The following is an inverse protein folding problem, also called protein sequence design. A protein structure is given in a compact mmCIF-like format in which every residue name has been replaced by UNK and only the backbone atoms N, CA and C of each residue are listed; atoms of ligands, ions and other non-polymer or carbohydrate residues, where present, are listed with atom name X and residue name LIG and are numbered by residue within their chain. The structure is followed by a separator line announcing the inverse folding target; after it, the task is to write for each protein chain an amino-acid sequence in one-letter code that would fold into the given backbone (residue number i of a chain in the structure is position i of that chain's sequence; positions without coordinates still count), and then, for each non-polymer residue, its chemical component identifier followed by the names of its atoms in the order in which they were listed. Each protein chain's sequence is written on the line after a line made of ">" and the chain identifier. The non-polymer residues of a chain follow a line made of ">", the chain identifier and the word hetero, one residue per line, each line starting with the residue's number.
data_IF_485392298932
#
_entry.id   IF_485392298932
#
_cell.length_a   1.000
_cell.length_b   1.000
_cell.length_c   1.000
_cell.angle_alpha   90.00
_cell.angle_beta   90.00
_cell.angle_gamma   90.00
#
_symmetry.space_group_name_H-M   'P 1'
#
loop_
_entity.id
_entity.type
_entity.pdbx_description
1 polymer ?
#
# COMPACT_ATOMS: atom_id res chain seq x y z
N UNK A 1 11.45 -12.53 -14.88
CA UNK A 1 12.28 -12.41 -13.52
C UNK A 1 11.46 -13.57 -12.68
N UNK A 2 11.44 -14.42 -12.12
CA UNK A 2 10.73 -15.34 -10.96
C UNK A 2 10.43 -14.46 -9.60
N UNK A 3 9.07 -14.37 -9.35
CA UNK A 3 8.33 -13.34 -8.47
C UNK A 3 9.16 -13.88 -6.78
N UNK A 4 9.49 -14.84 -6.88
CA UNK A 4 10.84 -15.02 -5.58
C UNK A 4 11.57 -14.33 -5.34
N UNK A 5 12.75 -14.57 -6.50
CA UNK A 5 13.41 -13.53 -6.45
C UNK A 5 13.46 -12.05 -6.22
N UNK A 6 12.20 -11.76 -6.94
CA UNK A 6 11.88 -10.10 -6.75
C UNK A 6 11.81 -10.00 -5.19
N UNK A 7 10.76 -11.11 -4.48
CA UNK A 7 10.41 -10.65 -2.99
C UNK A 7 11.30 -10.60 -2.15
N UNK A 8 12.38 -12.09 -2.33
CA UNK A 8 13.56 -12.10 -1.81
C UNK A 8 14.67 -10.77 -1.65
N UNK A 9 14.89 -10.12 -2.97
CA UNK A 9 15.57 -9.08 -3.51
C UNK A 9 15.01 -7.94 -2.65
N UNK A 10 13.65 -7.27 -3.07
CA UNK A 10 13.05 -6.44 -2.67
C UNK A 10 12.95 -6.30 -1.20
N UNK A 11 11.76 -7.00 -0.67
CA UNK A 11 11.78 -7.33 0.93
C UNK A 11 12.25 -7.98 1.71
N UNK A 12 12.80 -8.67 1.43
CA UNK A 12 14.08 -9.86 2.60
C UNK A 12 13.30 -10.86 2.49
N UNK A 13 11.76 -11.43 2.16
CA UNK A 13 10.84 -12.00 2.42
C UNK A 13 11.13 -13.01 1.93
N UNK A 14 10.42 -14.41 2.10
CA UNK A 14 10.72 -15.78 1.58
C UNK A 14 9.19 -15.76 1.38
N UNK A 15 8.73 -17.56 0.45
CA UNK A 15 7.35 -18.12 0.32
C UNK A 15 7.11 -18.35 1.55
N UNK A 16 5.69 -18.51 1.92
CA UNK A 16 4.77 -19.12 3.19
C UNK A 16 3.89 -19.83 2.27
N UNK A 17 4.01 -21.03 1.85
CA UNK A 17 3.29 -21.56 1.64
C UNK A 17 2.23 -22.56 2.99
N UNK A 18 2.61 -21.97 4.11
CA UNK A 18 1.70 -22.63 5.16
C UNK A 18 1.22 -21.01 6.58
N UNK A 19 1.03 -19.86 5.63
CA UNK A 19 0.89 -19.59 6.26
C UNK A 19 -0.68 -19.17 6.19
N UNK A 20 -1.48 -19.24 7.14
CA UNK A 20 -2.50 -19.28 7.87
C UNK A 20 -3.35 -17.49 7.18
N UNK A 21 -4.22 -17.44 7.02
CA UNK A 21 -5.44 -16.12 7.36
C UNK A 21 -4.34 -14.95 8.14
N UNK A 22 -3.70 -15.14 9.31
CA UNK A 22 -3.24 -14.19 10.39
C UNK A 22 -1.92 -13.95 9.97
N UNK A 23 -1.11 -14.93 8.91
CA UNK A 23 -0.01 -14.51 8.35
C UNK A 23 -0.03 -13.68 7.21
N UNK A 24 -1.57 -14.00 6.72
CA UNK A 24 -1.72 -12.38 5.76
C UNK A 24 -1.36 -11.54 5.86
N UNK A 25 -2.04 -11.06 6.84
CA UNK A 25 -2.28 -9.43 7.31
C UNK A 25 -0.91 -8.64 6.56
N UNK A 26 -1.04 -8.15 5.35
CA UNK A 26 -0.14 -6.94 5.28
C UNK A 26 0.19 -5.64 5.46
N UNK A 27 0.01 -5.37 7.11
CA UNK A 27 0.40 -4.81 7.97
C UNK A 27 1.44 -4.93 8.36
N UNK A 28 1.35 -6.67 9.09
CA UNK A 28 2.52 -6.79 9.46
C UNK A 28 3.89 -6.69 9.26
N UNK A 29 5.07 -6.31 9.00
CA UNK A 29 6.20 -5.89 9.16
C UNK A 29 6.67 -7.02 8.09
N UNK A 30 7.27 -6.98 7.16
CA UNK A 30 7.75 -8.03 6.47
C UNK A 30 6.52 -8.85 5.48
N UNK A 31 5.36 -8.72 5.77
CA UNK A 31 4.72 -9.95 5.15
C UNK A 31 4.30 -9.08 3.66
N UNK A 32 4.38 -9.78 2.61
CA UNK A 32 4.02 -9.19 1.09
C UNK A 32 2.70 -10.31 1.05
N UNK A 33 1.91 -9.61 0.25
CA UNK A 33 0.96 -10.48 -1.41
C UNK A 33 1.54 -9.54 -2.81
N UNK A 34 1.26 -10.53 -3.59
CA UNK A 34 1.25 -9.78 -4.78
C UNK A 34 0.21 -10.91 -5.66
N UNK A 35 -0.52 -9.77 -6.06
CA UNK A 35 -1.08 -10.23 -7.66
C UNK A 35 -1.04 -9.77 -8.62
N UNK A 36 -0.98 -9.94 -10.16
CA UNK A 36 -0.51 -9.77 -11.40
C UNK A 36 -2.12 -9.88 -12.12
N UNK A 37 -2.81 -8.31 -12.62
CA UNK A 37 -4.05 -8.23 -13.61
C UNK A 37 -3.85 -7.38 -14.54
N UNK A 38 -4.18 -7.56 -15.59
CA UNK A 38 -4.09 -6.55 -17.01
C UNK A 38 -2.67 -6.07 -16.86
N UNK A 39 -1.24 -6.71 -16.85
CA UNK A 39 -0.53 -6.62 -17.26
C UNK A 39 0.21 -5.46 -15.55
N UNK A 40 -0.47 -5.31 -14.48
CA UNK A 40 0.31 -4.97 -13.76
C UNK A 40 0.58 -4.98 -12.77
N UNK A 41 1.29 -5.65 -11.96
CA UNK A 41 1.97 -6.58 -10.59
C UNK A 41 1.59 -5.30 -9.08
N UNK A 42 0.19 -5.54 -8.45
CA UNK A 42 0.66 -5.46 -7.15
C UNK A 42 1.49 -5.53 -6.30
N UNK A 43 1.88 -4.87 -5.11
CA UNK A 43 2.36 -5.67 -4.38
C UNK A 43 1.82 -4.86 -3.08
N UNK A 44 1.42 -5.38 -1.53
CA UNK A 44 0.65 -5.23 -1.03
C UNK A 44 1.58 -5.90 0.43
N UNK A 45 2.16 -4.47 0.93
CA UNK A 45 3.32 -3.88 1.72
C UNK A 45 2.85 -3.51 2.70
N UNK A 46 2.77 -2.94 4.28
CA UNK A 46 1.98 -2.13 4.60
C UNK A 46 3.47 -1.28 4.99
N UNK A 47 4.95 -2.00 4.84
CA UNK A 47 5.55 -1.03 5.76
C UNK A 47 6.58 -0.40 4.97
N UNK A 48 6.53 -0.61 3.12
CA UNK A 48 6.96 0.35 2.72
C UNK A 48 5.93 1.62 2.35
N UNK A 49 4.52 0.92 2.49
CA UNK A 49 3.27 1.99 2.60
C UNK A 49 3.64 3.02 3.43
N UNK A 50 3.73 2.41 4.25
CA UNK A 50 3.53 3.51 5.78
C UNK A 50 4.71 4.63 5.27
N UNK A 51 5.97 3.66 5.32
CA UNK A 51 7.64 4.45 5.05
C UNK A 51 7.39 5.72 4.01
N UNK A 52 6.72 5.17 3.34
CA UNK A 52 6.66 6.29 1.85
C UNK A 52 5.47 7.28 2.04
N UNK A 53 4.29 7.23 2.30
CA UNK A 53 3.25 7.92 2.52
C UNK A 53 2.78 8.62 3.59
N UNK A 54 3.42 8.46 5.09
CA UNK A 54 3.37 8.49 6.25
C UNK A 54 4.83 9.12 6.59
N UNK A 55 5.59 8.35 6.48
CA UNK A 55 7.02 8.85 6.79
C UNK A 55 8.04 9.72 6.16
N UNK A 56 7.33 10.00 4.64
CA UNK A 56 7.74 11.06 3.62
C UNK A 56 9.07 10.30 3.54
N UNK A 57 9.43 9.12 3.40
CA UNK A 57 10.22 8.60 2.88
C UNK A 57 10.51 8.27 1.37
N UNK A 58 11.61 8.38 0.74
CA UNK A 58 12.10 8.14 -0.82
C UNK A 58 12.19 6.50 -0.67
N UNK A 59 11.53 6.07 -1.88
CA UNK A 59 11.58 4.55 -2.45
C UNK A 59 13.28 4.16 -2.62
N UNK A 60 13.33 3.13 -1.06
CA UNK A 60 14.64 2.78 -1.28
C UNK A 60 15.48 2.33 -3.01
N UNK A 61 16.67 2.69 -3.05
CA UNK A 61 16.95 2.42 -4.71
C UNK A 61 17.86 0.84 -4.70
N UNK A 62 17.62 0.21 -4.12
CA UNK A 62 17.92 -1.22 -4.09
C UNK A 62 16.18 -2.08 -4.09
N UNK A 63 15.14 -1.74 -3.14
CA UNK A 63 13.80 -1.62 -3.24
C UNK A 63 13.56 -1.35 -5.20
N UNK A 64 13.37 -0.42 -5.69
CA UNK A 64 13.27 0.16 -7.11
C UNK A 64 14.10 -1.04 -7.82
N UNK A 65 15.39 -0.89 -7.77
CA UNK A 65 16.22 -1.99 -8.59
C UNK A 65 15.58 -3.52 -9.10
N UNK A 66 15.19 -3.68 -8.01
CA UNK A 66 14.68 -5.15 -7.17
C UNK A 66 13.41 -5.35 -8.29
N UNK A 67 12.49 -4.48 -7.73
CA UNK A 67 11.37 -4.26 -9.06
C UNK A 67 11.32 -4.44 -10.35
N UNK A 68 13.03 -4.05 -11.01
CA UNK A 68 13.30 -3.89 -12.35
C UNK A 68 13.66 -2.73 -13.08
N UNK A 69 13.55 -1.92 -11.85
CA UNK A 69 13.61 -0.18 -12.52
C UNK A 69 12.03 -0.18 -13.41
N UNK A 70 11.11 0.28 -13.08
CA UNK A 70 10.11 0.23 -13.86
C UNK A 70 9.76 1.62 -13.92
N UNK A 71 9.20 2.57 -15.31
CA UNK A 71 9.63 3.81 -15.61
C UNK A 71 8.21 4.41 -14.35
N UNK A 72 7.04 3.39 -14.16
CA UNK A 72 6.18 4.22 -13.30
C UNK A 72 5.89 3.47 -11.74
N UNK A 73 6.04 3.95 -10.74
CA UNK A 73 5.57 3.21 -9.15
C UNK A 73 4.36 3.98 -8.75
N UNK A 74 3.48 3.24 -8.31
CA UNK A 74 1.79 3.95 -7.55
C UNK A 74 2.09 3.13 -6.08
N UNK A 75 2.64 4.25 -5.37
CA UNK A 75 2.42 3.61 -3.90
C UNK A 75 1.08 4.33 -3.01
N UNK A 76 0.25 3.21 -2.68
CA UNK A 76 -0.92 3.74 -2.27
C UNK A 76 -1.61 2.82 -0.82
N UNK A 77 -2.30 3.79 0.03
CA UNK A 77 -3.15 2.93 0.67
C UNK A 77 -4.72 3.49 0.43
N UNK A 78 -5.56 2.48 0.80
CA UNK A 78 -7.06 3.09 0.49
C UNK A 78 -7.43 2.03 1.59
N UNK A 79 -7.64 2.72 3.20
CA UNK A 79 -8.05 2.70 4.45
C UNK A 79 -9.12 3.11 4.51
N UNK A 80 -10.10 2.38 3.94
CA UNK A 80 -11.59 3.14 4.27
C UNK A 80 -12.05 2.85 5.67
N UNK A 81 -11.33 1.95 6.60
CA UNK A 81 -12.47 1.91 8.14
C UNK A 81 -11.72 3.08 8.73
N UNK A 82 -10.77 3.43 8.27
CA UNK A 82 -9.96 4.72 9.15
C UNK A 82 -9.96 5.74 8.35
N UNK A 83 -10.52 6.32 7.12
CA UNK A 83 -10.29 7.57 6.82
C UNK A 83 -9.35 7.75 6.18
N UNK A 84 -8.31 6.64 5.86
CA UNK A 84 -7.12 6.93 5.52
C UNK A 84 -6.61 6.56 3.85
N UNK A 85 -6.25 7.61 3.32
CA UNK A 85 -6.47 7.29 1.84
C UNK A 85 -5.09 8.25 1.43
N UNK A 86 -4.18 7.73 0.22
CA UNK A 86 -3.25 8.32 -0.54
C UNK A 86 -2.33 7.81 -1.34
N UNK A 87 -1.80 8.44 -1.70
CA UNK A 87 -0.93 7.55 -2.93
C UNK A 87 0.44 8.52 -2.94
N UNK A 88 1.48 8.29 -3.88
CA UNK A 88 2.76 8.51 -4.26
C UNK A 88 3.01 8.04 -5.56
N UNK A 89 2.63 8.70 -6.61
CA UNK A 89 3.49 8.68 -7.61
C UNK A 89 5.04 8.62 -7.84
N UNK A 90 5.86 7.97 -8.52
CA UNK A 90 7.41 7.59 -8.37
C UNK A 90 7.61 7.35 -10.12
N UNK A 91 8.34 8.37 -10.59
CA UNK A 91 9.04 8.26 -11.55
C UNK A 91 10.37 7.88 -11.92
N UNK A 92 10.43 6.79 -12.58
CA UNK A 92 12.52 6.98 -12.54
C UNK A 92 12.98 6.49 -10.89
N UNK A 93 12.33 6.23 -9.92
CA UNK A 93 12.34 6.09 -8.87
C UNK A 93 12.50 7.25 -7.79
N UNK A 94 11.97 8.70 -8.58
CA UNK A 94 11.78 9.83 -7.85
C UNK A 94 10.49 9.50 -7.93
N UNK A 95 9.74 10.28 -6.20
CA UNK A 95 8.71 10.51 -5.97
C UNK A 95 8.34 11.95 -6.70
N UNK A 96 7.66 11.97 -7.41
CA UNK A 96 7.09 13.14 -8.28
C UNK A 96 5.40 14.33 -8.05
N UNK A 97 4.65 12.92 -7.50
CA UNK A 97 3.12 13.68 -6.88
C UNK A 97 3.19 12.60 -5.79
N UNK A 98 2.86 13.63 -4.61
CA UNK A 98 2.10 12.51 -3.56
C UNK A 98 0.36 13.01 -2.80
N UNK A 99 -0.32 12.62 -2.49
CA UNK A 99 -1.30 13.21 -1.25
C UNK A 99 -2.09 11.87 -0.62
N UNK A 100 -1.97 12.77 0.64
CA UNK A 100 -1.79 11.31 1.53
C UNK A 100 -3.17 12.14 2.43
N UNK A 101 -4.25 11.44 3.00
CA UNK A 101 -5.64 12.35 4.20
C UNK A 101 -5.20 11.26 5.54
N UNK A 102 -5.10 12.01 6.40
CA UNK A 102 -5.50 10.84 7.53
C UNK A 102 -6.45 11.93 8.55
N UNK A 103 -7.07 11.48 8.95
CA UNK A 103 -8.06 12.14 10.45
C UNK A 103 -7.51 13.57 10.90
N UNK A 104 -6.47 13.63 10.98
CA UNK A 104 -6.38 14.66 11.32
C UNK A 104 -5.86 16.50 10.47
N UNK A 105 -5.58 15.63 9.14
CA UNK A 105 -4.76 16.73 7.64
C UNK A 105 -5.19 15.43 6.72
N UNK A 106 -4.45 16.99 5.91
CA UNK A 106 -4.36 16.46 3.78
C UNK A 106 -3.34 17.15 3.87
N UNK A 107 -2.15 16.11 3.34
CA UNK A 107 -0.73 16.69 2.56
C UNK A 107 -0.70 16.29 1.30
N UNK A 108 -0.42 17.50 1.07
CA UNK A 108 -0.59 17.65 -0.62
C UNK A 108 0.55 18.08 -1.42
N UNK A 109 1.65 17.39 -2.09
CA UNK A 109 3.06 17.66 -2.42
C UNK A 109 3.70 17.05 -4.12
N UNK A 110 4.02 18.00 -4.97
CA UNK A 110 4.06 17.94 -5.83
C UNK A 110 3.27 18.69 -6.49
N UNK A 111 3.25 18.50 -8.16
CA UNK A 111 2.37 18.97 -9.57
C UNK A 111 1.47 18.24 -9.69
N UNK A 112 -0.18 18.56 -9.52
CA UNK A 112 -0.81 18.02 -9.65
C UNK A 112 -1.30 17.23 -10.96
N UNK A 113 -1.61 16.40 -11.68
CA UNK A 113 -1.87 16.04 -13.24
C UNK A 113 -3.51 16.82 -13.24
N UNK A 114 -3.65 16.86 -14.64
CA UNK A 114 -4.88 17.30 -14.95
C UNK A 114 -6.33 16.72 -14.83
N UNK A 115 -6.17 15.70 -14.53
CA UNK A 115 -6.93 14.64 -14.24
C UNK A 115 -7.72 15.07 -12.73
N UNK A 116 -6.59 15.45 -11.60
CA UNK A 116 -6.99 15.63 -10.24
C UNK A 116 -7.91 16.77 -10.21
N UNK A 117 -7.53 17.92 -10.93
CA UNK A 117 -7.61 19.35 -10.42
C UNK A 117 -9.12 19.64 -10.66
N UNK A 118 -10.29 18.86 -11.09
CA UNK A 118 -11.77 19.23 -11.23
C UNK A 118 -11.84 18.43 -9.42
N UNK A 119 -11.16 17.48 -8.62
CA UNK A 119 -11.82 17.91 -7.33
C UNK A 119 -10.56 18.47 -6.43
N UNK A 120 -9.13 18.77 -6.82
CA UNK A 120 -8.56 19.78 -6.18
C UNK A 120 -8.62 20.99 -5.73
N UNK A 121 -9.76 21.60 -7.11
CA UNK A 121 -10.26 22.66 -7.20
C UNK A 121 -11.68 22.87 -7.17
N UNK A 122 -12.47 21.76 -6.47
CA UNK A 122 -13.73 22.03 -6.28
C UNK A 122 -13.67 22.57 -5.12
N UNK A 123 -15.16 23.85 -4.90
CA UNK A 123 -15.33 24.43 -3.73
C UNK A 123 -16.05 23.67 -2.65
N UNK A 124 -15.68 24.07 -1.41
CA UNK A 124 -16.47 23.39 -0.36
C UNK A 124 -17.67 24.12 -0.05
N UNK A 125 -18.72 23.15 0.04
CA UNK A 125 -20.25 23.73 0.42
C UNK A 125 -20.99 22.93 1.42
N UNK A 126 -21.75 23.26 2.09
CA UNK A 126 -22.65 22.48 3.12
C UNK A 126 -23.63 22.19 2.99
N UNK A 127 -24.07 20.39 2.76
CA UNK A 127 -25.25 20.20 2.66
C UNK A 127 -26.61 20.42 3.53
N UNK A 128 -26.25 19.73 4.46
CA UNK A 128 -27.06 19.99 5.55
C UNK A 128 -26.42 20.85 6.51
N UNK A 129 -27.46 22.08 7.26
CA UNK A 129 -26.78 22.36 8.63
C UNK A 129 -26.46 20.95 9.90
N UNK A 130 -25.07 21.26 10.22
CA UNK A 130 -24.45 20.29 11.10
C UNK A 130 -23.43 19.91 10.65
N UNK A 131 -23.24 19.34 9.38
CA UNK A 131 -22.88 18.33 8.56
C UNK A 131 -20.95 19.18 8.03
N UNK A 132 -19.90 18.24 8.12
CA UNK A 132 -19.28 18.87 7.28
C UNK A 132 -18.57 19.36 6.24
N UNK A 133 -17.51 20.12 5.61
CA UNK A 133 -17.76 20.40 4.26
C UNK A 133 -18.07 19.16 3.40
N UNK A 134 -19.04 19.29 2.22
CA UNK A 134 -18.57 18.66 1.32
C UNK A 134 -17.94 19.38 -0.30
N UNK A 135 -17.58 18.48 -0.91
CA UNK A 135 -16.70 18.76 -1.72
C UNK A 135 -17.75 18.30 -3.47
N UNK A 136 -17.55 19.54 -4.22
CA UNK A 136 -18.35 19.00 -5.53
C UNK A 136 -17.17 18.91 -7.24
N UNK A 137 -17.16 17.73 -7.42
CA UNK A 137 -16.21 17.57 -8.77
C UNK A 137 -16.83 18.53 -9.64
N UNK A 138 -15.93 19.59 -10.29
CA UNK A 138 -15.96 20.29 -11.42
C UNK A 138 -16.44 19.93 -12.49
N UNK A 139 -16.22 18.71 -12.87
CA UNK A 139 -16.30 18.03 -13.92
C UNK A 139 -17.72 16.67 -14.46
N UNK A 140 -17.63 16.15 -12.69
CA UNK A 140 -18.90 14.96 -13.20
C UNK A 140 -20.11 15.74 -12.23
N UNK A 141 -19.79 16.51 -11.74
CA UNK A 141 -20.36 16.61 -10.29
C UNK A 141 -20.99 16.17 -9.34
N UNK A 142 -20.00 15.14 -9.13
CA UNK A 142 -20.31 13.88 -7.81
C UNK A 142 -19.54 14.81 -6.85
N UNK A 143 -21.02 14.47 -5.78
CA UNK A 143 -20.29 15.16 -4.09
C UNK A 143 -19.64 14.19 -3.52
N UNK A 144 -18.35 14.18 -2.43
CA UNK A 144 -17.72 14.11 -1.49
C UNK A 144 -17.47 14.28 0.14
N UNK A 145 -16.98 14.00 0.46
CA UNK A 145 -16.57 14.46 1.84
C UNK A 145 -14.87 14.45 1.58
N UNK A 146 -14.15 15.38 2.61
CA UNK A 146 -12.47 15.69 2.37
C UNK A 146 -12.25 14.62 2.26
N UNK A 147 -12.75 12.96 3.05
CA UNK A 147 -11.51 11.99 3.30
C UNK A 147 -11.61 11.51 2.13
N UNK A 148 -12.79 11.01 0.96
CA UNK A 148 -13.44 10.40 0.07
C UNK A 148 -12.54 11.79 -1.43
N UNK A 149 -12.21 12.73 -0.90
CA UNK A 149 -11.46 13.47 -2.43
C UNK A 149 -9.98 12.75 -2.50
N UNK A 150 -9.84 12.35 -1.71
CA UNK A 150 -8.30 11.27 -1.50
C UNK A 150 -8.70 10.35 -2.33
N UNK A 151 -9.05 9.40 -1.76
CA UNK A 151 -10.38 8.14 -1.68
C UNK A 151 -10.50 8.13 -3.49
N UNK A 152 -11.24 9.05 -3.94
CA UNK A 152 -11.66 9.68 -5.52
C UNK A 152 -10.19 10.00 -6.27
N UNK A 153 -9.48 10.81 -5.93
CA UNK A 153 -7.85 10.97 -6.79
C UNK A 153 -7.44 9.76 -7.02
N UNK A 154 -7.08 9.01 -6.00
CA UNK A 154 -6.69 7.55 -6.02
C UNK A 154 -7.31 6.63 -6.85
N UNK A 155 -8.24 6.48 -6.76
CA UNK A 155 -9.14 6.11 -8.27
C UNK A 155 -8.53 6.28 -9.93
N UNK A 156 -8.61 7.50 -9.78
CA UNK A 156 -8.58 8.44 -10.70
C UNK A 156 -6.85 7.85 -10.98
N UNK A 157 -5.65 8.15 -10.47
CA UNK A 157 -4.71 7.84 -10.76
C UNK A 157 -4.51 6.37 -10.84
N UNK A 158 -5.03 4.79 -10.25
CA UNK A 158 -5.25 3.64 -10.73
C UNK A 158 -5.76 3.72 -11.99
N UNK A 159 -6.58 3.84 -12.50
CA UNK A 159 -7.76 3.91 -13.65
C UNK A 159 -6.56 4.59 -14.79
N UNK A 160 -5.85 5.47 -14.54
CA UNK A 160 -5.91 6.41 -15.68
C UNK A 160 -4.58 5.79 -15.69
N UNK A 161 -3.69 5.15 -14.75
CA UNK A 161 -2.40 4.57 -15.35
C UNK A 161 -2.17 3.58 -15.14
N UNK A 162 -3.43 2.37 -14.63
CA UNK A 162 -3.55 1.15 -14.78
C UNK A 162 -4.43 0.25 -15.58
N UNK A 163 -5.42 1.70 -15.91
CA UNK A 163 -6.55 1.08 -16.40
C UNK A 163 -7.54 0.13 -15.21
N UNK A 164 -7.07 0.05 -14.03
CA UNK A 164 -7.98 -1.26 -13.16
C UNK A 164 -8.08 -0.30 -11.65
N UNK A 165 -8.92 -0.70 -11.03
CA UNK A 165 -8.84 0.20 -9.67
C UNK A 165 -9.18 -1.49 -8.79
N UNK A 166 -7.54 -1.51 -8.22
CA UNK A 166 -7.92 -2.68 -7.41
C UNK A 166 -8.84 -3.35 -6.54
N UNK A 167 -9.29 -2.49 -5.64
CA UNK A 167 -10.36 -2.55 -4.19
C UNK A 167 -11.92 -2.57 -4.90
N UNK A 168 -11.96 -2.30 -6.66
CA UNK A 168 -13.40 -2.38 -7.02
C UNK A 168 -13.80 -3.54 -7.68
N UNK A 169 -12.27 -4.06 -7.92
CA UNK A 169 -12.04 -5.45 -8.60
C UNK A 169 -11.80 -6.62 -7.75
N UNK A 170 -11.72 -6.54 -6.41
CA UNK A 170 -11.33 -7.09 -5.19
C UNK A 170 -12.49 -8.11 -5.20
N UNK A 171 -11.58 -9.68 -5.82
CA UNK A 171 -12.33 -10.79 -5.75
C UNK A 171 -11.57 -11.90 -4.81
N UNK A 172 -12.53 -11.54 -3.62
CA UNK A 172 -11.33 -12.20 -2.06
C UNK A 172 -11.08 -13.67 -2.49
N UNK A 173 -11.19 -14.32 -3.64
CA UNK A 173 -10.94 -15.47 -4.34
C UNK A 173 -9.79 -15.10 -5.17
N UNK A 174 -9.45 -14.09 -5.47
CA UNK A 174 -7.75 -14.28 -6.33
C UNK A 174 -7.03 -14.95 -5.46
N UNK A 175 -6.34 -15.82 -5.95
CA UNK A 175 -4.98 -16.29 -5.61
C UNK A 175 -3.93 -15.27 -5.05
N UNK A 176 -3.89 -14.77 -4.04
CA UNK A 176 -2.40 -13.99 -3.83
C UNK A 176 -1.45 -14.98 -3.29
N UNK A 177 -0.39 -14.49 -3.98
CA UNK A 177 0.94 -15.00 -3.67
C UNK A 177 1.72 -14.45 -2.22
N UNK A 178 1.67 -15.39 -1.19
CA UNK A 178 2.17 -14.38 -0.07
C UNK A 178 3.38 -15.09 0.40
N UNK A 179 4.37 -13.79 1.06
CA UNK A 179 5.75 -13.96 1.30
C UNK A 179 5.33 -13.38 2.68
N UNK A 180 6.50 -14.26 3.93
CA UNK A 180 6.75 -13.34 4.80
C UNK A 180 8.31 -13.23 5.45
N UNK A 181 8.42 -12.79 6.49
CA UNK A 181 9.78 -12.58 6.99
C UNK A 181 9.85 -14.06 7.70
N UNK A 182 10.22 -15.43 7.42
CA UNK A 182 10.22 -16.61 8.13
C UNK A 182 11.63 -15.63 9.42
N UNK A 183 11.00 -15.92 10.59
CA UNK A 183 11.86 -16.00 11.65
C UNK A 183 13.31 -16.84 11.38
N UNK A 184 14.21 -15.86 11.22
CA UNK A 184 15.74 -16.77 10.82
C UNK A 184 15.41 -18.28 11.43
N UNK A 185 15.53 -19.66 10.61
CA UNK A 185 15.49 -20.57 11.03
C UNK A 185 15.91 -20.99 12.17
N UNK A 186 15.32 -21.13 13.73
CA UNK A 186 15.44 -21.52 14.49
C UNK A 186 16.94 -22.47 14.14
N UNK A 187 18.00 -22.50 14.55
CA UNK A 187 19.69 -23.12 14.48
C UNK A 187 18.82 -24.77 15.47
N UNK A 188 19.05 -25.80 14.78
CA UNK A 188 18.43 -26.91 15.31
C UNK A 188 18.82 -26.67 16.48
N UNK A 189 17.62 -26.85 17.52
CA UNK A 189 18.00 -26.74 19.00
C UNK A 189 18.95 -28.26 19.25
N UNK A 190 20.51 -28.32 19.22
CA UNK A 190 20.75 -29.86 19.72
C UNK A 190 19.94 -30.60 20.52
N UNK A 191 19.21 -31.55 20.47
CA UNK A 191 18.45 -32.75 21.14
C UNK A 191 19.05 -32.53 22.71
N UNK A 192 18.51 -31.95 23.22
CA UNK A 192 18.70 -31.12 24.72
C UNK A 192 19.07 -33.04 25.65
N UNK A 193 20.20 -33.31 25.76
CA UNK A 193 20.14 -34.76 26.16
C UNK A 193 19.71 -34.53 28.12
N UNK A 194 18.89 -35.15 28.18
CA UNK A 194 18.51 -35.17 29.36
C UNK A 194 18.99 -35.44 30.48
N UNK A 195 19.42 -34.35 31.07
CA UNK A 195 20.42 -34.14 32.34
C UNK A 195 19.20 -34.57 33.68
N UNK A 196 19.64 -35.59 34.17
CA UNK A 196 19.10 -35.77 35.27
C UNK A 196 19.25 -35.26 36.89
N UNK A 197 19.30 -34.01 36.71
CA UNK A 197 19.65 -33.48 38.50
C UNK A 197 18.51 -32.66 38.39
N UNK A 198 17.79 -32.62 39.66
CA UNK A 198 17.00 -31.69 40.69
C UNK A 198 17.93 -31.34 41.68
N UNK A 199 17.67 -30.54 41.85
CA UNK A 199 17.56 -29.47 43.28
C UNK A 199 16.58 -28.35 43.68
N UNK A 200 16.38 -28.52 44.92
CA UNK A 200 14.72 -27.66 45.47
C UNK A 200 15.78 -26.96 46.35
N UNK A 201 15.45 -25.48 46.70
CA UNK A 201 15.40 -24.62 47.68
C UNK A 201 14.27 -23.95 47.58
#
# INVERSE_FOLDING_TARGET
>A
MEEQALVRKAFGSSFDPSATEKVHDIRVPGNVAIESKNGATFIYNGEIAAKILFERQSLEPAVFAALGAPELVVVFCHYDSGDSFGYAIIKDGITVRSRVHTLDKTVDEGTPHAFELPWLKAETFIEEEGEPPAYRNLETGEVTTESYVTARLLAQVMSTFFGIVPWDDWDYRTKFNCYSRQPAAKIPVPPVAKAWWKFWR
#
